data_IF_697524614860
#
_entry.id   IF_697524614860
#
_cell.length_a   1.000
_cell.length_b   1.000
_cell.length_c   1.000
_cell.angle_alpha   90.00
_cell.angle_beta   90.00
_cell.angle_gamma   90.00
#
_symmetry.space_group_name_H-M   'P 1'
#
loop_
_entity.id
_entity.type
_entity.pdbx_description
1 polymer ?
#
# COMPACT_ATOMS: atom_id res chain seq x y z
N UNK A 1 -10.11 23.83 -14.75
CA UNK A 1 -10.03 23.66 -13.70
C UNK A 1 -8.61 24.03 -13.32
N UNK A 2 -8.07 24.90 -12.33
CA UNK A 2 -6.60 25.46 -12.01
C UNK A 2 -6.49 24.40 -12.03
N UNK A 3 -5.14 24.07 -12.34
CA UNK A 3 -3.66 23.34 -12.36
C UNK A 3 -2.85 23.92 -11.56
N UNK A 4 -2.97 23.35 -10.30
CA UNK A 4 -2.09 23.96 -8.97
C UNK A 4 -0.71 23.20 -9.53
N UNK A 5 -0.08 24.11 -10.33
CA UNK A 5 1.47 23.50 -10.16
C UNK A 5 2.14 23.09 -8.82
N UNK A 6 2.32 22.43 -9.01
CA UNK A 6 3.40 21.50 -7.77
C UNK A 6 4.80 22.71 -7.82
N UNK A 7 5.01 23.17 -6.68
CA UNK A 7 5.82 24.26 -6.33
C UNK A 7 7.56 23.47 -6.05
N UNK A 8 8.42 23.96 -6.26
CA UNK A 8 9.89 23.19 -5.87
C UNK A 8 9.86 22.84 -4.71
N UNK A 9 10.64 21.70 -3.97
CA UNK A 9 10.29 21.98 -2.47
C UNK A 9 11.74 22.58 -1.96
N UNK A 10 11.06 23.28 -1.06
CA UNK A 10 11.90 24.44 -0.19
C UNK A 10 12.57 23.92 0.59
N UNK A 11 12.91 22.87 1.35
CA UNK A 11 13.72 21.80 2.35
C UNK A 11 15.17 22.00 1.81
N UNK A 12 15.68 21.65 2.58
CA UNK A 12 17.68 21.95 2.58
C UNK A 12 18.07 20.53 2.59
N UNK A 13 16.72 18.93 2.57
CA UNK A 13 17.78 17.78 2.73
C UNK A 13 16.77 16.87 1.83
N UNK A 14 16.95 16.24 1.52
CA UNK A 14 15.90 14.95 0.45
C UNK A 14 15.25 14.42 2.13
N UNK A 15 14.03 14.45 1.34
CA UNK A 15 13.07 13.39 2.26
C UNK A 15 12.13 12.66 1.33
N UNK A 16 11.54 11.68 2.19
CA UNK A 16 11.02 10.44 1.41
C UNK A 16 9.08 10.95 2.19
N UNK A 17 8.29 11.08 1.34
CA UNK A 17 6.91 11.06 1.59
C UNK A 17 6.28 9.97 0.73
N UNK A 18 5.45 9.64 2.02
CA UNK A 18 4.33 8.05 1.84
C UNK A 18 3.11 8.55 2.02
N UNK A 19 1.98 8.91 0.84
CA UNK A 19 0.46 8.71 1.78
C UNK A 19 -0.47 7.31 0.94
N UNK A 20 -0.76 7.26 2.27
CA UNK A 20 -1.63 5.90 2.13
C UNK A 20 -3.19 6.32 1.77
N UNK A 21 -4.05 5.92 1.18
CA UNK A 21 -5.22 6.01 1.10
C UNK A 21 -5.87 4.91 1.70
N UNK A 22 -6.47 4.90 2.79
CA UNK A 22 -7.18 3.82 3.58
C UNK A 22 -8.30 3.71 2.98
N UNK A 23 -8.97 2.61 2.08
CA UNK A 23 -10.56 2.62 1.85
C UNK A 23 -10.88 1.37 2.39
N UNK A 24 -11.76 1.48 2.17
CA UNK A 24 -13.16 0.39 2.66
C UNK A 24 -12.67 -1.18 1.81
N UNK A 25 -12.81 -1.27 0.52
CA UNK A 25 -12.43 -2.43 -0.18
C UNK A 25 -11.23 -2.63 -0.55
N UNK A 26 -10.16 -1.30 -0.87
CA UNK A 26 -9.77 -1.10 -1.89
C UNK A 26 -8.40 -0.34 -0.85
N UNK A 27 -7.24 -0.25 -0.05
CA UNK A 27 -6.37 0.73 -0.06
C UNK A 27 -5.09 0.84 -0.95
N UNK A 28 -4.81 2.01 -0.69
CA UNK A 28 -3.56 2.48 -1.86
C UNK A 28 -2.05 3.30 -1.40
N UNK A 29 -1.10 3.05 -2.15
CA UNK A 29 0.35 3.85 -1.80
C UNK A 29 0.45 4.82 -2.41
N UNK A 30 1.37 5.77 -2.17
CA UNK A 30 1.90 6.43 -3.13
C UNK A 30 3.31 7.64 -2.20
N UNK A 31 4.80 7.51 -2.90
CA UNK A 31 5.16 8.23 -2.35
C UNK A 31 6.00 9.37 -3.19
N UNK A 32 6.63 10.16 -2.68
CA UNK A 32 7.51 11.30 -3.32
C UNK A 32 8.70 11.21 -2.90
N UNK A 33 9.78 11.55 -3.62
CA UNK A 33 11.29 11.82 -3.06
C UNK A 33 11.62 13.01 -3.18
N UNK A 34 11.50 13.86 -2.33
CA UNK A 34 11.28 15.65 -1.83
C UNK A 34 13.09 15.96 -1.92
N UNK A 35 12.90 16.06 -3.16
CA UNK A 35 14.47 16.53 -3.42
C UNK A 35 14.58 17.91 -3.65
N UNK A 36 15.73 18.70 -2.78
CA UNK A 36 15.88 20.38 -2.62
C UNK A 36 15.80 21.22 -4.39
N UNK A 37 15.03 22.22 -4.30
CA UNK A 37 14.41 22.85 -5.61
C UNK A 37 14.43 22.13 -6.81
N UNK A 38 13.76 20.61 -6.81
CA UNK A 38 12.97 20.07 -7.51
C UNK A 38 11.44 19.68 -7.25
N UNK A 39 10.91 20.26 -8.56
CA UNK A 39 9.24 20.03 -8.15
C UNK A 39 9.06 18.05 -7.98
N UNK A 40 7.92 18.23 -6.83
CA UNK A 40 7.75 16.46 -6.55
C UNK A 40 7.26 15.87 -7.74
N UNK A 41 7.46 14.55 -7.98
CA UNK A 41 6.89 13.68 -8.94
C UNK A 41 6.67 12.35 -7.67
N UNK A 42 4.67 12.20 -7.77
CA UNK A 42 4.30 11.46 -7.13
C UNK A 42 4.31 10.16 -8.00
N UNK A 43 4.31 9.21 -7.26
CA UNK A 43 4.86 7.55 -8.25
C UNK A 43 3.74 6.80 -7.21
N UNK A 44 3.20 6.25 -7.80
CA UNK A 44 1.96 5.04 -7.13
C UNK A 44 2.75 4.11 -6.51
N UNK A 45 2.69 2.94 -5.76
CA UNK A 45 3.09 1.79 -5.74
C UNK A 45 2.10 1.11 -6.47
N UNK A 46 2.45 0.20 -7.65
CA UNK A 46 1.96 -1.00 -8.65
C UNK A 46 1.95 -1.95 -8.18
N UNK A 47 3.02 -2.19 -7.03
CA UNK A 47 3.54 -3.93 -6.99
C UNK A 47 3.60 -4.04 -5.63
N UNK A 48 2.82 -4.90 -4.93
CA UNK A 48 2.77 -5.39 -3.75
C UNK A 48 3.45 -6.58 -3.72
N UNK A 49 4.39 -6.63 -2.39
CA UNK A 49 4.90 -8.75 -1.99
C UNK A 49 3.53 -9.17 -1.95
N UNK A 50 3.44 -10.66 -2.16
CA UNK A 50 2.60 -11.27 -2.59
C UNK A 50 1.14 -11.08 -3.47
N UNK A 51 1.53 -9.78 -4.16
CA UNK A 51 1.07 -9.45 -5.41
C UNK A 51 0.70 -10.71 -6.61
N UNK A 52 0.10 -11.31 -6.93
CA UNK A 52 0.37 -12.61 -8.33
C UNK A 52 0.48 -12.03 -9.26
N UNK A 53 -0.47 -10.98 -10.07
CA UNK A 53 -0.59 -9.89 -10.89
C UNK A 53 0.00 -8.26 -10.61
N UNK A 54 0.29 -7.49 -11.23
CA UNK A 54 0.41 -6.55 -11.06
C UNK A 54 -0.90 -6.14 -12.22
N UNK A 55 -2.10 -5.69 -11.64
CA UNK A 55 -3.35 -5.48 -12.53
C UNK A 55 -3.55 -4.45 -12.98
N UNK A 56 -2.14 -3.98 -13.38
CA UNK A 56 -2.33 -1.98 -13.15
C UNK A 56 -2.89 -0.73 -12.08
N UNK A 57 -3.74 -1.97 -11.25
CA UNK A 57 -4.22 -1.20 -9.99
C UNK A 57 -3.07 -1.18 -8.83
N UNK A 58 -2.82 0.63 -8.48
CA UNK A 58 -2.02 1.34 -7.60
C UNK A 58 -2.87 0.68 -6.36
N UNK A 59 -3.28 -0.87 -5.71
CA UNK A 59 -4.21 -1.12 -5.04
C UNK A 59 -4.12 -2.79 -4.63
N UNK A 60 -4.24 -2.50 -3.15
CA UNK A 60 -4.58 -3.65 -2.68
C UNK A 60 -6.17 -4.06 -1.98
N UNK A 61 -6.61 -5.13 -1.48
CA UNK A 61 -7.79 -5.30 -1.15
C UNK A 61 -7.48 -4.52 0.51
N UNK A 62 -8.54 -4.38 1.25
CA UNK A 62 -8.57 -3.96 2.62
C UNK A 62 -9.17 -5.17 3.24
N UNK A 63 -8.14 -5.99 3.66
CA UNK A 63 -8.41 -7.32 4.10
C UNK A 63 -7.33 -8.04 5.11
N UNK A 64 -7.32 -7.76 6.30
CA UNK A 64 -6.70 -7.97 7.31
C UNK A 64 -6.73 -9.83 7.93
N UNK A 65 -6.12 -10.92 8.23
CA UNK A 65 -5.92 -11.89 8.82
C UNK A 65 -5.56 -11.74 9.90
N UNK A 66 -6.16 -11.50 11.16
CA UNK A 66 -5.13 -11.86 12.75
C UNK A 66 -5.29 -13.75 13.34
N UNK A 67 -3.99 -13.75 13.68
CA UNK A 67 -4.16 -15.21 14.66
C UNK A 67 -4.69 -14.78 15.96
N UNK A 68 -5.45 -15.88 16.57
CA UNK A 68 -6.40 -15.67 17.94
C UNK A 68 -5.42 -14.67 18.91
N UNK A 69 -4.10 -14.33 19.32
CA UNK A 69 -3.38 -13.72 19.83
C UNK A 69 -3.54 -11.88 19.49
N UNK A 70 -4.39 -11.93 18.26
CA UNK A 70 -4.17 -10.59 17.86
C UNK A 70 -2.90 -10.32 17.19
N UNK A 71 -2.31 -11.17 16.80
CA UNK A 71 -1.35 -10.77 16.14
C UNK A 71 -1.48 -10.71 14.85
N UNK A 72 -1.03 -10.28 13.37
CA UNK A 72 -1.37 -9.76 11.93
C UNK A 72 -0.72 -11.20 11.21
N UNK A 73 -1.27 -11.77 10.66
CA UNK A 73 -0.84 -13.30 9.97
C UNK A 73 -0.75 -12.75 8.73
N UNK A 74 -1.50 -11.93 7.74
CA UNK A 74 -2.01 -11.67 6.72
C UNK A 74 -2.53 -10.02 6.35
N UNK A 75 -2.07 -8.94 5.60
CA UNK A 75 -3.13 -7.84 5.45
C UNK A 75 -2.50 -8.06 3.70
N UNK A 76 -3.60 -6.81 2.73
CA UNK A 76 -3.33 -6.68 1.83
C UNK A 76 -3.16 -7.61 0.45
N UNK A 77 -1.82 -7.17 -0.33
CA UNK A 77 -2.03 -8.40 -1.46
C UNK A 77 -1.79 -10.10 -0.51
N UNK A 78 -0.83 -10.37 0.38
CA UNK A 78 -0.52 -11.15 0.82
C UNK A 78 -1.70 -12.05 1.85
N UNK A 79 -3.18 -11.57 1.59
CA UNK A 79 -4.47 -12.40 2.16
C UNK A 79 -4.76 -13.28 0.69
N UNK A 80 -4.25 -12.64 -0.41
CA UNK A 80 -4.89 -14.14 -1.44
C UNK A 80 -4.05 -15.21 -1.35
N UNK A 81 -4.84 -16.47 -0.99
CA UNK A 81 -4.58 -18.04 -0.62
C UNK A 81 -3.80 -18.39 -2.62
N UNK A 82 -3.73 -17.38 -3.22
CA UNK A 82 -3.21 -18.17 -4.59
C UNK A 82 -1.56 -17.90 -4.59
N UNK A 83 -1.08 -16.72 -3.79
CA UNK A 83 0.09 -16.34 -3.46
C UNK A 83 0.47 -16.36 -2.18
N UNK A 84 -0.13 -16.75 -1.45
CA UNK A 84 0.17 -16.87 0.20
C UNK A 84 -0.73 -18.62 0.24
N UNK A 85 0.01 -19.39 0.14
CA UNK A 85 -0.73 -20.94 0.43
C UNK A 85 0.07 -21.31 1.89
N UNK A 86 0.44 -20.72 2.70
CA UNK A 86 1.03 -20.97 4.13
C UNK A 86 0.00 -20.32 4.76
N UNK A 87 -0.96 -18.99 4.26
CA UNK A 87 -2.45 -18.95 4.68
C UNK A 87 -3.22 -19.99 4.63
N UNK A 88 -3.50 -20.70 3.73
CA UNK A 88 -4.30 -21.59 3.81
C UNK A 88 -4.06 -23.08 4.62
N UNK A 89 -3.11 -23.00 5.26
CA UNK A 89 -2.43 -23.90 5.99
C UNK A 89 -2.72 -23.39 7.24
N UNK A 90 -3.19 -22.15 7.46
CA UNK A 90 -2.84 -21.55 9.41
C UNK A 90 -4.46 -21.93 9.66
N UNK A 91 -4.45 -23.01 10.44
CA UNK A 91 -5.56 -22.98 11.45
C UNK A 91 -5.79 -21.81 12.42
N UNK A 92 -7.05 -21.33 13.03
CA UNK A 92 -7.29 -20.19 13.95
C UNK A 92 -7.21 -19.03 13.35
N UNK A 93 -7.24 -18.50 11.58
CA UNK A 93 -6.73 -17.39 11.50
C UNK A 93 -8.27 -16.83 11.22
N UNK A 94 -8.51 -15.40 11.87
CA UNK A 94 -9.68 -14.64 11.86
C UNK A 94 -9.48 -13.62 10.99
N UNK A 95 -10.46 -13.55 9.76
CA UNK A 95 -10.53 -12.62 8.83
C UNK A 95 -11.49 -11.58 8.95
N UNK A 96 -10.94 -10.24 8.83
CA UNK A 96 -11.60 -9.46 8.21
C UNK A 96 -11.93 -8.07 7.44
N UNK A 97 -13.04 -7.70 7.04
CA UNK A 97 -12.60 -6.45 5.92
C UNK A 97 -13.68 -5.79 6.13
N UNK A 98 -14.36 -4.79 5.38
CA UNK A 98 -14.97 -3.32 5.69
C UNK A 98 -16.10 -3.55 5.18
#
# INVERSE_FOLDING_TARGET
MATHQRQPYSGTKRKLVIAIDVGTTFSGVSYALLDPGLVPQIQPVTQFVGQSEPRGDSKVPSIIYYRQDGTVAAAGAGTDPETNPELAEMDDVIRVEW
#
